data_IF_801157844735
#
_entry.id   IF_801157844735
#
_cell.length_a   1.000
_cell.length_b   1.000
_cell.length_c   1.000
_cell.angle_alpha   90.00
_cell.angle_beta   90.00
_cell.angle_gamma   90.00
#
_symmetry.space_group_name_H-M   'P 1'
#
loop_
_entity.id
_entity.type
_entity.pdbx_description
1 polymer ?
#
# COMPACT_ATOMS: atom_id res chain seq x y z
N UNK A 1 18.31 6.16 -8.54
CA UNK A 1 17.12 6.53 -8.00
C UNK A 1 16.79 7.64 -8.64
N UNK A 2 15.66 8.25 -9.03
CA UNK A 2 15.01 9.36 -9.50
C UNK A 2 15.24 10.71 -8.54
N UNK A 3 15.82 11.66 -9.07
CA UNK A 3 16.56 13.17 -8.03
C UNK A 3 15.39 13.42 -7.19
N UNK A 4 13.84 13.40 -8.02
CA UNK A 4 13.32 13.90 -7.44
C UNK A 4 12.41 12.75 -6.54
N UNK A 5 12.99 12.01 -6.09
CA UNK A 5 12.12 10.78 -5.11
C UNK A 5 11.99 11.11 -3.47
N UNK A 6 11.59 12.00 -2.76
CA UNK A 6 11.10 12.23 -1.54
C UNK A 6 11.29 11.17 -0.44
N UNK A 7 12.50 11.40 0.41
CA UNK A 7 12.74 10.18 1.22
C UNK A 7 11.98 9.76 2.02
N UNK A 8 10.91 10.15 2.02
CA UNK A 8 9.31 10.00 3.20
C UNK A 8 8.46 10.05 2.61
N UNK A 9 7.16 9.35 1.75
CA UNK A 9 5.82 9.37 1.24
C UNK A 9 4.92 8.87 2.65
N UNK A 10 3.72 10.21 2.71
CA UNK A 10 3.12 10.02 3.49
C UNK A 10 2.04 10.44 3.09
N UNK A 11 0.83 9.75 2.03
CA UNK A 11 -0.34 9.98 1.62
C UNK A 11 -1.66 10.06 2.80
N UNK A 12 -2.13 11.40 3.07
CA UNK A 12 -3.11 11.90 4.48
C UNK A 12 -4.13 11.10 3.55
N UNK A 13 -5.10 10.37 3.86
CA UNK A 13 -6.25 9.91 3.41
C UNK A 13 -7.44 10.33 4.25
N UNK A 14 -7.71 11.60 4.71
CA UNK A 14 -8.73 11.96 5.50
C UNK A 14 -9.89 11.97 4.38
N UNK A 15 -9.78 13.03 2.64
CA UNK A 15 -10.52 13.54 2.54
C UNK A 15 -11.47 11.77 1.69
N UNK A 16 -10.42 11.11 1.46
CA UNK A 16 -11.38 9.60 1.08
C UNK A 16 -11.98 8.89 1.70
N UNK A 17 -11.35 8.89 3.26
CA UNK A 17 -12.51 8.51 4.09
C UNK A 17 -13.47 8.86 4.56
N UNK A 18 -13.68 10.64 4.18
CA UNK A 18 -14.95 11.88 4.14
C UNK A 18 -15.67 11.66 3.50
N UNK A 19 -15.42 11.61 2.46
CA UNK A 19 -15.92 11.76 0.69
C UNK A 19 -16.16 10.36 0.33
N UNK A 20 -15.66 9.21 0.30
CA UNK A 20 -15.81 7.85 -0.35
C UNK A 20 -15.91 6.92 0.91
N UNK A 21 -16.18 7.04 1.79
CA UNK A 21 -16.02 5.98 3.31
C UNK A 21 -15.24 5.25 2.64
N UNK A 22 -14.00 5.52 2.29
CA UNK A 22 -12.73 4.32 1.79
C UNK A 22 -11.29 4.71 3.02
N UNK A 23 -11.15 3.03 3.12
CA UNK A 23 -9.85 3.08 3.69
C UNK A 23 -9.02 1.86 3.23
N UNK A 24 -8.20 1.84 3.77
CA UNK A 24 -7.27 0.38 2.89
C UNK A 24 -7.70 -0.84 3.74
N UNK A 25 -8.52 -1.57 3.90
CA UNK A 25 -8.72 -2.60 4.27
C UNK A 25 -7.60 -3.88 4.72
N UNK A 26 -6.77 -4.25 4.20
CA UNK A 26 -5.83 -5.41 4.18
C UNK A 26 -4.51 -4.68 4.79
N UNK A 27 -3.98 -5.50 6.08
CA UNK A 27 -2.90 -4.92 6.49
C UNK A 27 -2.22 -5.46 5.87
N UNK A 28 -0.60 -4.29 6.33
CA UNK A 28 1.25 -4.39 5.41
C UNK A 28 0.96 -5.80 5.60
N UNK A 29 1.31 -6.60 6.47
CA UNK A 29 1.72 -7.71 6.90
C UNK A 29 1.12 -9.15 5.89
N UNK A 30 -0.12 -9.38 5.83
CA UNK A 30 -1.00 -9.52 5.18
C UNK A 30 -0.96 -9.68 4.02
N UNK A 31 -1.22 -8.42 3.26
CA UNK A 31 -0.66 -8.23 1.50
C UNK A 31 0.63 -8.69 1.34
N UNK A 32 1.89 -8.57 2.14
CA UNK A 32 3.34 -8.69 2.24
C UNK A 32 3.27 -10.52 1.76
N UNK A 33 2.25 -10.82 2.84
CA UNK A 33 2.38 -12.75 2.99
C UNK A 33 2.05 -12.98 1.58
N UNK A 34 0.81 -12.47 1.01
CA UNK A 34 -0.35 -13.13 -0.60
C UNK A 34 0.68 -12.81 -1.20
N UNK A 35 1.40 -11.50 -1.52
CA UNK A 35 2.15 -11.26 -2.67
C UNK A 35 3.09 -12.04 -2.59
N UNK A 36 3.96 -12.54 -1.72
CA UNK A 36 5.22 -13.45 -1.47
C UNK A 36 4.14 -15.01 -1.43
N UNK A 37 3.59 -15.18 -1.59
CA UNK A 37 3.12 -16.27 -1.49
C UNK A 37 2.56 -16.60 -3.34
N UNK A 38 2.02 -15.64 -3.70
CA UNK A 38 1.77 -15.68 -5.27
C UNK A 38 3.19 -15.58 -6.20
N UNK A 39 4.23 -14.81 -5.79
CA UNK A 39 5.45 -15.38 -5.95
C UNK A 39 6.17 -16.43 -6.13
N UNK A 40 5.73 -17.45 -4.88
CA UNK A 40 6.73 -18.59 -4.79
C UNK A 40 5.66 -19.92 -5.72
N UNK A 41 4.67 -19.49 -5.99
CA UNK A 41 4.05 -20.17 -6.71
C UNK A 41 4.20 -20.56 -8.33
N UNK A 42 4.38 -18.97 -8.89
CA UNK A 42 4.68 -18.50 -10.17
C UNK A 42 6.42 -18.97 -10.54
N UNK A 43 7.25 -18.42 -9.91
CA UNK A 43 8.58 -19.10 -9.83
C UNK A 43 8.50 -20.95 -9.37
#
# INVERSE_FOLDING_TARGET
>A
MPEDDPKIRKHDIIKARKYLNWESKVKLKEGLERTIEYFKKEI
#
